data_IF_078526179238
#
_entry.id   IF_078526179238
#
_cell.length_a   1.000
_cell.length_b   1.000
_cell.length_c   1.000
_cell.angle_alpha   90.00
_cell.angle_beta   90.00
_cell.angle_gamma   90.00
#
_symmetry.space_group_name_H-M   'P 1'
#
loop_
_entity.id
_entity.type
_entity.pdbx_description
1 polymer ?
#
# COMPACT_ATOMS: atom_id res chain seq x y z
N UNK A 1 -38.06 16.43 22.15
CA UNK A 1 -37.54 16.88 21.35
C UNK A 1 -36.75 15.99 20.59
N UNK A 2 -36.57 15.90 19.22
CA UNK A 2 -36.08 15.26 18.51
C UNK A 2 -34.35 16.10 18.39
N UNK A 3 -33.28 15.27 18.74
CA UNK A 3 -32.14 16.75 18.00
C UNK A 3 -31.75 16.87 16.84
N UNK A 4 -31.86 18.43 16.80
CA UNK A 4 -31.50 19.09 15.47
C UNK A 4 -30.42 18.60 14.64
N UNK A 5 -30.64 18.47 13.23
CA UNK A 5 -29.60 18.42 12.21
C UNK A 5 -28.90 19.26 12.27
N UNK A 6 -29.12 20.47 12.98
CA UNK A 6 -27.90 21.82 12.70
C UNK A 6 -26.90 21.29 13.74
N UNK A 7 -26.92 20.58 14.81
CA UNK A 7 -25.49 20.70 15.95
C UNK A 7 -25.00 19.83 15.30
N UNK A 8 -24.65 19.07 14.69
CA UNK A 8 -23.53 18.56 13.94
C UNK A 8 -22.71 18.85 12.85
N UNK A 9 -23.79 19.93 12.33
CA UNK A 9 -22.53 20.68 10.86
C UNK A 9 -21.60 21.23 11.03
N UNK A 10 -21.03 21.50 12.51
CA UNK A 10 -19.72 21.90 12.62
C UNK A 10 -18.96 20.80 12.35
N UNK A 11 -19.35 19.86 13.22
CA UNK A 11 -18.83 18.52 13.59
C UNK A 11 -18.02 17.91 11.87
N UNK A 12 -19.23 17.95 11.40
CA UNK A 12 -18.97 17.60 9.93
C UNK A 12 -17.36 17.97 9.05
N UNK A 13 -17.48 19.51 9.02
CA UNK A 13 -16.60 20.43 8.76
C UNK A 13 -15.25 19.75 9.12
N UNK A 14 -15.05 19.58 10.85
CA UNK A 14 -14.07 19.44 11.77
C UNK A 14 -13.49 18.25 11.31
N UNK A 15 -14.37 17.06 10.86
CA UNK A 15 -13.75 16.39 10.27
C UNK A 15 -13.12 15.93 9.04
N UNK A 16 -13.52 16.75 8.02
CA UNK A 16 -13.13 16.94 6.48
C UNK A 16 -11.80 17.60 6.68
N UNK A 17 -11.78 18.58 7.90
CA UNK A 17 -10.64 19.58 7.81
C UNK A 17 -9.56 18.63 8.40
N UNK A 18 -9.66 18.37 9.61
CA UNK A 18 -8.65 17.26 10.15
C UNK A 18 -8.17 16.00 9.55
N UNK A 19 -8.73 15.59 9.17
CA UNK A 19 -8.30 14.47 7.72
C UNK A 19 -7.16 15.07 6.56
N UNK A 20 -7.73 16.41 6.38
CA UNK A 20 -6.53 17.31 5.11
C UNK A 20 -5.65 17.61 5.49
N UNK A 21 -5.81 18.24 6.93
CA UNK A 21 -4.59 18.88 7.96
C UNK A 21 -3.32 17.81 8.65
N UNK A 22 -4.22 16.35 8.50
CA UNK A 22 -3.64 15.33 9.42
C UNK A 22 -3.11 15.48 10.25
N UNK A 23 -4.36 16.32 11.09
CA UNK A 23 -4.86 16.36 13.01
C UNK A 23 -5.53 15.42 13.14
N UNK A 24 -4.93 14.45 14.04
CA UNK A 24 -5.29 12.93 14.33
C UNK A 24 -5.84 13.65 15.86
N UNK A 25 -5.69 14.66 16.67
CA UNK A 25 -6.31 14.94 17.84
C UNK A 25 -7.48 15.37 17.85
N UNK A 26 -7.69 16.74 16.72
CA UNK A 26 -8.79 17.57 16.26
C UNK A 26 -9.74 16.23 15.88
N UNK A 27 -9.48 15.37 14.69
CA UNK A 27 -10.20 13.97 14.11
C UNK A 27 -10.53 13.69 15.57
N UNK A 28 -9.94 12.75 16.30
CA UNK A 28 -10.80 11.84 17.66
C UNK A 28 -11.46 12.65 18.62
N UNK A 29 -11.11 13.96 18.63
CA UNK A 29 -11.60 15.12 19.70
C UNK A 29 -13.24 15.05 19.16
N UNK A 30 -13.29 15.33 17.70
CA UNK A 30 -15.10 15.38 17.11
C UNK A 30 -15.73 13.85 17.11
N UNK A 31 -15.03 13.05 16.70
CA UNK A 31 -15.59 11.95 16.78
C UNK A 31 -16.38 11.61 18.30
N UNK A 32 -15.08 11.82 19.37
CA UNK A 32 -15.82 11.31 20.80
C UNK A 32 -16.81 12.71 21.53
N UNK A 33 -17.20 13.75 20.59
CA UNK A 33 -18.06 14.77 21.08
C UNK A 33 -19.38 14.53 20.29
N UNK A 34 -19.13 14.00 18.99
CA UNK A 34 -20.29 13.33 18.06
C UNK A 34 -20.93 12.27 19.00
N UNK A 35 -20.17 11.21 19.87
CA UNK A 35 -20.42 10.26 20.55
C UNK A 35 -21.21 10.45 21.94
N UNK A 36 -20.59 11.40 22.35
CA UNK A 36 -21.46 12.06 23.52
C UNK A 36 -22.66 12.96 23.07
N UNK A 37 -22.90 13.21 22.29
CA UNK A 37 -23.67 14.14 21.58
C UNK A 37 -25.07 13.52 21.15
N UNK A 38 -24.52 12.21 21.03
CA UNK A 38 -25.88 11.11 20.37
C UNK A 38 -26.21 10.53 21.82
N UNK A 39 -25.35 9.85 22.80
CA UNK A 39 -25.91 9.72 23.88
C UNK A 39 -26.63 10.28 24.82
N UNK A 40 -26.45 11.47 25.13
CA UNK A 40 -26.66 12.54 26.08
C UNK A 40 -28.37 13.27 25.03
N UNK A 41 -28.52 13.28 23.72
CA UNK A 41 -29.61 14.35 23.24
C UNK A 41 -30.88 13.52 22.82
N UNK A 42 -31.24 12.36 23.27
CA UNK A 42 -32.20 11.43 23.53
C UNK A 42 -32.57 11.03 21.83
N UNK A 43 -31.82 10.51 21.22
CA UNK A 43 -31.58 10.38 19.65
C UNK A 43 -32.16 9.32 19.37
N UNK A 44 -33.11 8.92 18.31
CA UNK A 44 -33.12 7.82 18.04
C UNK A 44 -32.59 6.99 17.22
N UNK A 45 -32.38 5.89 17.41
CA UNK A 45 -31.19 4.69 16.86
C UNK A 45 -30.84 4.98 15.29
N UNK A 46 -32.62 4.90 14.62
CA UNK A 46 -32.19 5.05 13.07
C UNK A 46 -31.56 6.60 12.74
N UNK A 47 -31.70 7.94 13.64
CA UNK A 47 -31.27 8.95 13.28
C UNK A 47 -29.81 9.00 13.71
N UNK A 48 -29.18 8.44 14.60
CA UNK A 48 -27.89 8.11 14.63
C UNK A 48 -26.90 7.35 13.74
N UNK A 49 -27.55 6.05 13.31
CA UNK A 49 -27.11 5.36 12.31
C UNK A 49 -27.13 6.62 11.09
N UNK A 50 -27.80 7.26 11.01
CA UNK A 50 -27.57 7.86 9.53
C UNK A 50 -26.66 9.23 9.36
N UNK A 51 -26.55 9.26 11.23
CA UNK A 51 -25.92 10.64 11.18
C UNK A 51 -24.22 9.53 10.66
N UNK A 52 -23.92 8.33 11.24
CA UNK A 52 -22.82 7.87 11.42
C UNK A 52 -22.63 7.62 9.93
N UNK A 53 -23.52 7.16 9.06
CA UNK A 53 -23.21 7.16 7.33
C UNK A 53 -22.78 8.33 6.72
N UNK A 54 -22.99 9.56 7.34
CA UNK A 54 -23.11 10.65 6.87
C UNK A 54 -21.42 10.88 7.25
N UNK A 55 -21.12 10.79 8.36
CA UNK A 55 -19.68 10.90 8.94
C UNK A 55 -18.73 9.71 8.03
N UNK A 56 -18.87 8.65 7.67
CA UNK A 56 -18.52 7.38 7.28
C UNK A 56 -17.93 7.62 5.30
N UNK A 57 -19.09 8.77 4.93
CA UNK A 57 -19.22 9.24 3.40
C UNK A 57 -18.31 9.91 4.14
N UNK A 58 -18.37 11.22 4.38
CA UNK A 58 -17.40 12.13 4.52
C UNK A 58 -16.02 12.01 4.46
N UNK A 59 -15.88 11.31 5.84
CA UNK A 59 -14.25 10.69 5.79
C UNK A 59 -13.50 10.07 4.48
N UNK A 60 -14.85 8.98 3.66
CA UNK A 60 -14.64 8.67 2.28
C UNK A 60 -14.32 9.79 1.47
N UNK A 61 -15.08 10.79 1.37
CA UNK A 61 -14.88 11.49 0.05
C UNK A 61 -13.86 12.05 0.15
N UNK A 62 -13.51 12.72 1.41
CA UNK A 62 -11.96 13.69 2.06
C UNK A 62 -11.11 12.81 1.57
N UNK A 63 -10.75 11.62 1.85
CA UNK A 63 -9.47 10.99 1.83
C UNK A 63 -9.19 10.29 0.44
N UNK A 64 -10.46 10.00 -0.58
CA UNK A 64 -10.08 10.21 -1.92
C UNK A 64 -9.54 11.35 -2.77
N UNK A 65 -9.99 12.57 -1.96
CA UNK A 65 -9.35 13.83 -2.22
C UNK A 65 -7.85 13.16 -2.49
N UNK A 66 -7.07 12.42 -1.17
CA UNK A 66 -5.91 12.88 -1.42
C UNK A 66 -5.03 11.28 -1.73
N UNK A 67 -6.17 9.82 -1.75
CA UNK A 67 -5.76 8.91 -1.77
C UNK A 67 -7.19 7.92 -2.75
N UNK A 68 -7.02 8.25 -4.07
CA UNK A 68 -8.10 7.81 -5.37
C UNK A 68 -7.95 6.13 -5.01
N UNK A 69 -7.07 5.70 -4.27
CA UNK A 69 -7.40 3.82 -3.93
C UNK A 69 -8.08 3.42 -2.71
N UNK A 70 -8.60 4.34 -2.05
CA UNK A 70 -9.20 4.20 -0.70
C UNK A 70 -10.75 3.44 -1.02
N UNK A 71 -10.94 2.80 -0.12
CA UNK A 71 -12.39 1.66 -0.47
C UNK A 71 -13.23 2.21 0.76
N UNK A 72 -14.45 1.99 0.60
CA UNK A 72 -15.49 1.99 1.42
C UNK A 72 -16.58 0.63 1.03
N UNK A 73 -16.38 -0.27 2.14
CA UNK A 73 -16.72 -1.63 1.60
C UNK A 73 -17.94 -1.59 1.79
N UNK A 74 -19.50 -2.53 1.64
CA UNK A 74 -20.71 -2.62 1.37
C UNK A 74 -20.47 -3.19 3.04
N UNK A 75 -19.28 -3.97 3.70
CA UNK A 75 -19.53 -4.30 5.07
C UNK A 75 -19.51 -2.97 5.84
N UNK A 76 -18.39 -2.39 5.86
CA UNK A 76 -18.40 -1.23 6.63
C UNK A 76 -20.09 -0.64 7.28
N UNK A 77 -20.43 -0.14 6.05
CA UNK A 77 -22.42 0.47 5.46
C UNK A 77 -23.16 -0.58 6.55
N UNK A 78 -23.10 -1.72 6.82
CA UNK A 78 -23.72 -3.07 7.27
C UNK A 78 -23.44 -3.34 8.11
N UNK A 79 -22.14 -2.82 9.07
CA UNK A 79 -21.59 -3.10 10.64
C UNK A 79 -22.02 -2.04 10.94
N UNK A 80 -21.97 -0.79 10.61
CA UNK A 80 -22.37 0.31 10.94
C UNK A 80 -24.14 -0.08 11.15
N UNK A 81 -24.80 0.22 10.41
CA UNK A 81 -26.59 -0.46 10.66
C UNK A 81 -27.16 -1.39 11.50
N UNK A 82 -26.08 -2.01 11.74
CA UNK A 82 -25.75 -3.53 12.59
C UNK A 82 -25.16 -4.06 13.73
N UNK A 83 -24.90 -2.33 13.89
CA UNK A 83 -24.12 -2.49 15.39
C UNK A 83 -25.32 -2.35 16.57
N UNK A 84 -25.32 -3.00 17.64
CA UNK A 84 -26.49 -3.07 18.67
C UNK A 84 -26.12 -2.07 19.68
N UNK A 85 -25.21 -1.37 19.60
CA UNK A 85 -25.37 -0.03 20.79
C UNK A 85 -24.74 1.11 19.53
N UNK A 86 -24.69 1.98 20.42
CA UNK A 86 -23.95 3.54 20.32
C UNK A 86 -23.14 3.55 19.97
N UNK A 87 -21.96 3.45 21.19
CA UNK A 87 -20.47 2.87 21.36
C UNK A 87 -19.85 1.99 20.33
N UNK A 88 -20.51 0.70 19.78
CA UNK A 88 -20.10 -0.10 18.76
C UNK A 88 -20.10 0.72 17.19
N UNK A 89 -21.01 1.18 17.27
CA UNK A 89 -21.03 1.95 15.93
C UNK A 89 -20.09 3.57 15.64
N UNK A 90 -19.86 3.62 16.72
CA UNK A 90 -18.83 4.82 16.63
C UNK A 90 -17.60 4.36 16.71
N UNK A 91 -17.28 3.21 17.21
CA UNK A 91 -16.06 2.35 17.43
C UNK A 91 -15.79 2.32 16.08
N UNK A 92 -16.32 1.94 15.11
CA UNK A 92 -16.38 1.36 13.63
C UNK A 92 -15.87 2.54 12.83
N UNK A 93 -16.41 3.58 13.42
CA UNK A 93 -15.81 5.33 12.85
C UNK A 93 -14.83 5.52 13.21
N UNK A 94 -14.27 5.25 14.40
CA UNK A 94 -12.74 5.58 14.57
C UNK A 94 -11.88 4.81 14.12
N UNK A 95 -12.00 3.56 13.57
CA UNK A 95 -11.41 2.52 13.49
C UNK A 95 -11.22 3.08 11.68
N UNK A 96 -12.24 3.22 11.01
CA UNK A 96 -12.13 3.69 9.65
C UNK A 96 -11.80 4.97 9.30
N UNK A 97 -11.93 6.14 10.46
CA UNK A 97 -11.12 7.31 10.31
C UNK A 97 -10.13 7.38 10.73
N UNK A 98 -9.14 6.32 11.25
CA UNK A 98 -8.08 5.82 11.62
C UNK A 98 -7.17 5.37 10.35
N UNK A 99 -7.64 4.66 9.79
CA UNK A 99 -7.28 4.01 8.56
C UNK A 99 -7.50 5.12 7.17
N UNK A 100 -8.24 6.02 7.16
CA UNK A 100 -8.41 7.44 6.46
C UNK A 100 -6.97 8.43 6.91
N UNK A 101 -6.90 8.41 8.30
CA UNK A 101 -5.86 9.12 8.27
C UNK A 101 -4.38 8.97 8.27
N UNK A 102 -4.07 7.97 8.43
CA UNK A 102 -2.88 7.17 8.01
C UNK A 102 -2.90 6.74 6.34
N UNK A 103 -4.00 7.30 5.25
CA UNK A 103 -4.04 6.87 4.05
C UNK A 103 -3.40 8.56 3.77
N UNK A 104 -3.99 9.20 4.45
CA UNK A 104 -4.03 10.84 3.98
C UNK A 104 -2.09 11.01 4.40
N UNK A 105 -2.11 10.57 5.35
CA UNK A 105 -0.36 10.75 5.76
C UNK A 105 0.42 10.12 5.07
N UNK A 106 0.04 8.74 4.73
CA UNK A 106 0.92 8.24 3.69
C UNK A 106 1.44 9.02 2.22
N UNK A 107 -0.22 9.22 2.18
CA UNK A 107 -0.07 9.91 0.57
C UNK A 107 0.74 11.71 0.48
N UNK A 108 1.47 11.78 1.67
CA UNK A 108 2.79 12.66 1.28
C UNK A 108 4.29 11.92 0.98
N UNK A 109 4.09 11.08 0.90
CA UNK A 109 5.04 10.04 0.27
C UNK A 109 4.27 9.99 -1.26
N UNK A 110 5.20 9.87 -2.29
CA UNK A 110 4.20 9.48 -3.65
C UNK A 110 3.53 7.66 -3.18
N UNK A 111 2.49 7.97 -3.59
CA UNK A 111 1.93 6.44 -3.75
C UNK A 111 2.80 5.58 -4.87
N UNK A 112 3.50 6.22 -5.37
CA UNK A 112 4.22 5.57 -6.86
C UNK A 112 5.86 4.94 -6.06
N UNK A 113 6.20 6.16 -5.31
CA UNK A 113 7.59 5.86 -4.76
C UNK A 113 7.68 4.81 -4.02
N UNK A 114 6.39 4.68 -2.48
CA UNK A 114 6.00 3.53 -1.63
C UNK A 114 5.96 2.25 -2.55
N UNK A 115 5.00 2.15 -3.80
CA UNK A 115 4.65 0.66 -4.47
C UNK A 115 6.50 0.28 -5.04
N UNK A 116 6.84 1.61 -5.70
CA UNK A 116 8.60 1.18 -5.82
C UNK A 116 9.03 0.67 -5.04
N UNK A 117 9.14 1.15 -3.95
CA UNK A 117 10.23 0.63 -2.62
C UNK A 117 9.86 -0.43 -2.37
N UNK A 118 8.35 -1.02 -2.22
CA UNK A 118 7.51 -2.16 -2.20
C UNK A 118 7.96 -3.51 -2.65
N UNK A 119 7.81 -3.00 -4.22
CA UNK A 119 8.18 -3.74 -5.29
C UNK A 119 9.55 -3.94 -5.36
N UNK A 120 10.52 -3.81 -5.09
CA UNK A 120 11.89 -3.79 -4.75
C UNK A 120 12.49 -4.85 -3.80
N UNK A 121 11.80 -4.25 -2.79
CA UNK A 121 11.94 -5.41 -1.49
C UNK A 121 11.37 -6.59 -1.87
N UNK A 122 10.37 -6.72 -3.04
CA UNK A 122 9.57 -7.96 -2.77
C UNK A 122 10.95 -8.76 -3.87
N UNK A 123 11.11 -8.17 -5.01
CA UNK A 123 12.28 -8.34 -5.92
C UNK A 123 13.41 -8.83 -4.93
N UNK A 124 14.26 -8.48 -4.19
CA UNK A 124 14.99 -9.02 -3.36
C UNK A 124 14.77 -10.20 -2.57
N UNK A 125 13.57 -10.10 -1.84
CA UNK A 125 13.30 -11.54 -1.41
C UNK A 125 13.14 -12.67 -1.92
N UNK A 126 12.63 -12.16 -3.59
CA UNK A 126 12.14 -13.52 -4.52
C UNK A 126 13.06 -13.56 -6.04
N UNK A 127 13.78 -13.24 -5.58
CA UNK A 127 14.29 -12.69 -7.33
C UNK A 127 15.11 -14.43 -7.93
N UNK A 128 15.30 -14.90 -6.67
CA UNK A 128 15.84 -16.52 -7.27
C UNK A 128 14.79 -17.50 -7.67
N UNK A 129 13.32 -17.21 -7.53
CA UNK A 129 12.08 -17.77 -7.92
C UNK A 129 12.42 -17.72 -9.92
N UNK A 130 12.55 -18.62 -10.53
CA UNK A 130 12.70 -18.33 -12.43
C UNK A 130 11.48 -17.96 -12.79
N UNK A 131 10.30 -17.77 -12.26
CA UNK A 131 8.96 -17.78 -12.90
C UNK A 131 8.28 -16.18 -11.95
N UNK A 132 9.57 -15.76 -11.44
CA UNK A 132 9.39 -14.31 -11.31
C UNK A 132 9.09 -13.76 -11.85
N UNK A 133 7.48 -12.91 -11.96
CA UNK A 133 6.61 -11.79 -13.16
C UNK A 133 6.27 -10.74 -13.25
N UNK A 134 6.17 -9.52 -13.76
CA UNK A 134 5.47 -8.62 -13.48
C UNK A 134 4.13 -8.79 -13.54
N UNK A 135 3.78 -9.84 -13.82
CA UNK A 135 1.97 -10.24 -12.87
C UNK A 135 1.93 -10.26 -11.69
N UNK A 136 3.07 -11.34 -11.30
CA UNK A 136 3.03 -11.78 -9.92
C UNK A 136 3.37 -10.52 -8.59
N UNK A 137 4.10 -9.36 -9.25
CA UNK A 137 4.28 -7.99 -8.68
C UNK A 137 2.76 -7.75 -8.78
N UNK A 138 2.62 -7.01 -9.77
CA UNK A 138 1.48 -6.17 -9.79
C UNK A 138 0.19 -6.82 -9.31
N UNK A 139 -0.17 -7.91 -8.79
CA UNK A 139 -1.29 -8.71 -7.92
C UNK A 139 -0.44 -8.58 -6.44
N UNK A 140 0.37 -8.78 -6.14
CA UNK A 140 1.10 -8.29 -4.73
C UNK A 140 0.77 -6.96 -3.95
N UNK A 141 0.64 -5.87 -5.48
CA UNK A 141 0.71 -4.96 -5.12
C UNK A 141 -0.65 -4.28 -5.10
N UNK A 142 -1.71 -5.29 -5.84
CA UNK A 142 -2.92 -5.14 -5.90
C UNK A 142 -3.14 -3.84 -7.26
N UNK A 143 -2.13 -3.88 -7.91
CA UNK A 143 -2.41 -2.62 -9.33
C UNK A 143 -2.11 -3.37 -10.96
N UNK A 144 -2.38 -2.22 -11.49
CA UNK A 144 -2.13 -2.48 -12.65
C UNK A 144 -0.71 -2.84 -13.57
N UNK A 145 -0.92 -3.28 -14.23
CA UNK A 145 0.58 -3.72 -14.93
C UNK A 145 1.29 -2.03 -15.76
N UNK A 146 -0.06 -1.81 -16.38
CA UNK A 146 0.93 0.23 -16.64
C UNK A 146 0.73 0.54 -16.18
N UNK A 147 0.21 0.82 -14.97
CA UNK A 147 0.37 1.38 -13.71
C UNK A 147 2.01 0.66 -13.08
N UNK A 148 1.96 0.33 -12.56
CA UNK A 148 3.32 -0.40 -12.20
C UNK A 148 4.47 -0.36 -13.21
N UNK A 149 4.63 -0.57 -14.45
CA UNK A 149 5.53 0.20 -15.50
C UNK A 149 5.71 1.89 -15.72
N UNK A 150 4.75 2.33 -15.30
CA UNK A 150 5.29 4.01 -15.50
C UNK A 150 5.69 4.22 -13.96
N UNK A 151 5.14 4.02 -12.99
CA UNK A 151 5.48 4.78 -11.64
C UNK A 151 6.71 3.98 -11.54
N UNK A 152 7.37 2.80 -11.40
CA UNK A 152 8.48 2.31 -11.25
C UNK A 152 9.68 2.60 -11.82
N UNK A 153 9.31 2.86 -12.97
CA UNK A 153 10.40 3.59 -14.45
C UNK A 153 10.56 4.66 -14.02
N UNK A 154 9.45 5.58 -13.42
CA UNK A 154 9.78 6.67 -13.03
C UNK A 154 10.33 6.96 -11.74
N UNK A 155 10.38 6.18 -10.91
CA UNK A 155 11.21 6.22 -9.32
C UNK A 155 12.21 5.74 -9.89
N UNK A 156 12.56 4.49 -10.40
CA UNK A 156 14.13 3.35 -10.32
C UNK A 156 14.42 4.00 -11.34
N UNK A 157 14.28 4.94 -12.73
CA UNK A 157 14.64 5.27 -13.70
C UNK A 157 14.62 3.33 -14.97
N UNK A 158 14.42 2.87 -14.37
CA UNK A 158 14.69 1.77 -14.88
C UNK A 158 13.23 0.70 -15.32
N UNK A 159 13.25 -0.51 -16.07
CA UNK A 159 12.47 -1.25 -16.17
C UNK A 159 12.13 -2.50 -14.85
N UNK A 160 11.03 -2.77 -14.78
CA UNK A 160 10.92 -4.32 -13.53
C UNK A 160 12.18 -5.38 -13.97
N UNK A 161 12.43 -5.37 -15.48
CA UNK A 161 13.06 -6.47 -16.13
C UNK A 161 14.84 -5.84 -15.74
N UNK A 162 15.00 -5.21 -15.61
CA UNK A 162 16.39 -4.28 -15.66
C UNK A 162 17.15 -4.78 -14.04
N UNK A 163 15.27 -4.06 -13.40
CA UNK A 163 15.91 -4.04 -11.69
C UNK A 163 16.33 -5.64 -11.39
N UNK A 164 15.47 -6.38 -12.23
CA UNK A 164 15.61 -7.90 -11.31
C UNK A 164 16.64 -8.74 -12.10
N UNK A 165 16.81 -8.32 -13.51
CA UNK A 165 18.28 -8.51 -14.14
C UNK A 165 19.34 -8.34 -13.14
N UNK A 166 19.55 -6.96 -12.24
CA UNK A 166 20.43 -6.27 -12.24
C UNK A 166 20.77 -6.71 -10.44
N UNK A 167 19.75 -6.87 -9.78
CA UNK A 167 19.61 -8.36 -8.38
C UNK A 167 20.60 -9.18 -8.69
N UNK A 168 19.57 -10.40 -9.99
CA UNK A 168 20.46 -11.50 -9.85
C UNK A 168 21.51 -11.53 -10.45
N UNK A 169 22.32 -11.06 -11.24
CA UNK A 169 23.42 -10.68 -11.68
C UNK A 169 24.76 -10.04 -10.27
N UNK A 170 24.12 -9.27 -9.46
CA UNK A 170 24.66 -8.97 -8.42
C UNK A 170 25.09 -10.16 -7.39
N UNK A 171 24.10 -10.74 -7.12
CA UNK A 171 23.90 -12.34 -6.22
C UNK A 171 24.86 -13.34 -7.42
N UNK A 172 24.87 -12.76 -8.51
CA UNK A 172 25.59 -14.14 -9.01
C UNK A 172 27.52 -13.89 -8.78
N UNK A 173 27.55 -12.52 -8.79
CA UNK A 173 28.75 -11.92 -8.84
C UNK A 173 29.49 -12.70 -7.18
N UNK A 174 28.56 -12.09 -6.28
CA UNK A 174 29.32 -12.60 -5.00
C UNK A 174 28.97 -14.19 -4.80
N UNK A 175 28.07 -15.02 -5.21
CA UNK A 175 28.87 -16.59 -5.39
C UNK A 175 29.81 -16.97 -6.43
N UNK A 176 29.99 -16.18 -7.60
CA UNK A 176 31.20 -16.50 -8.48
C UNK A 176 32.56 -16.29 -7.23
N UNK A 177 32.70 -15.13 -6.51
CA UNK A 177 33.30 -15.10 -5.89
C UNK A 177 33.74 -15.65 -4.15
N UNK A 178 32.53 -16.28 -4.09
CA UNK A 178 32.78 -17.08 -2.19
C UNK A 178 32.14 -18.19 -2.54
N UNK A 179 32.14 -18.78 -4.10
CA UNK A 179 31.72 -20.16 -3.97
C UNK A 179 32.71 -21.51 -4.85
N UNK A 180 32.94 -22.66 -5.55
CA UNK A 180 33.21 -23.20 -6.27
C UNK A 180 32.47 -23.55 -7.16
N UNK A 181 30.81 -22.79 -6.70
CA UNK A 181 29.84 -24.16 -7.93
C UNK A 181 30.38 -23.75 -9.48
N UNK A 182 29.26 -24.70 -9.79
CA UNK A 182 29.21 -24.75 -12.08
C UNK A 182 29.02 -23.66 -11.86
N UNK A 183 28.83 -23.06 -13.16
CA UNK A 183 27.95 -22.00 -13.82
C UNK A 183 26.38 -22.16 -14.03
N UNK A 184 26.37 -23.10 -13.84
CA UNK A 184 24.55 -23.63 -14.23
C UNK A 184 24.17 -23.83 -13.13
N UNK A 185 24.52 -23.87 -12.14
CA UNK A 185 24.13 -24.20 -10.59
C UNK A 185 24.17 -23.06 -9.93
N UNK A 186 25.18 -21.65 -10.58
CA UNK A 186 24.87 -20.89 -10.42
C UNK A 186 23.63 -19.52 -10.91
N UNK A 187 23.51 -20.09 -12.03
CA UNK A 187 22.69 -19.75 -12.92
C UNK A 187 21.13 -20.09 -12.00
N UNK A 188 20.97 -21.40 -12.16
CA UNK A 188 19.28 -22.32 -10.99
C UNK A 188 19.62 -20.99 -9.57
N UNK A 189 20.26 -20.81 -9.09
CA UNK A 189 20.29 -20.49 -7.34
C UNK A 189 20.02 -18.59 -7.61
N UNK A 190 20.47 -18.07 -8.80
CA UNK A 190 20.30 -17.17 -9.03
C UNK A 190 18.70 -16.47 -9.72
N UNK A 191 18.07 -17.46 -10.06
CA UNK A 191 16.90 -17.29 -10.96
C UNK A 191 16.74 -17.26 -12.48
N UNK A 192 17.76 -17.82 -13.01
CA UNK A 192 17.71 -18.18 -14.58
C UNK A 192 17.35 -19.50 -14.70
N UNK A 193 16.24 -19.50 -15.41
CA UNK A 193 15.96 -21.30 -16.31
C UNK A 193 17.22 -22.00 -17.32
N UNK A 194 17.53 -20.65 -17.71
CA UNK A 194 18.44 -20.88 -19.09
C UNK A 194 19.95 -20.61 -18.29
N UNK A 195 21.18 -21.86 -18.23
CA UNK A 195 21.94 -20.98 -18.20
C UNK A 195 22.80 -20.37 -19.43
N UNK A 196 22.42 -20.86 -20.60
CA UNK A 196 23.34 -20.03 -21.92
C UNK A 196 22.83 -18.78 -21.53
N UNK A 197 21.78 -18.77 -21.85
CA UNK A 197 21.13 -16.98 -21.37
C UNK A 197 21.70 -16.45 -20.18
N UNK A 198 21.96 -16.57 -19.10
CA UNK A 198 22.71 -16.09 -18.05
C UNK A 198 24.09 -15.94 -18.59
N UNK A 199 24.38 -16.70 -19.34
CA UNK A 199 26.35 -16.25 -19.36
C UNK A 199 26.14 -15.30 -20.07
N UNK A 200 25.84 -15.24 -21.45
CA UNK A 200 25.24 -13.98 -22.27
C UNK A 200 25.15 -12.67 -21.44
N UNK A 201 23.94 -12.87 -20.82
CA UNK A 201 23.73 -11.53 -20.01
C UNK A 201 24.52 -11.28 -19.18
N UNK A 202 25.36 -11.89 -17.88
CA UNK A 202 26.14 -11.94 -17.48
C UNK A 202 27.50 -11.06 -18.08
N UNK A 203 28.00 -11.50 -19.26
CA UNK A 203 28.87 -11.05 -19.83
C UNK A 203 28.80 -9.83 -20.29
N UNK A 204 27.55 -9.64 -20.90
CA UNK A 204 27.09 -8.00 -21.62
C UNK A 204 27.24 -7.33 -20.44
N UNK A 205 26.86 -7.61 -19.25
CA UNK A 205 26.87 -6.45 -17.71
C UNK A 205 28.19 -6.81 -17.53
N UNK A 206 29.00 -7.46 -17.25
CA UNK A 206 30.63 -7.08 -16.61
C UNK A 206 31.63 -7.34 -17.61
N UNK A 207 31.28 -7.30 -18.97
CA UNK A 207 32.02 -7.53 -19.67
C UNK A 207 32.83 -8.85 -19.65
N UNK A 208 32.48 -9.83 -19.31
CA UNK A 208 33.53 -10.91 -18.84
C UNK A 208 32.52 -12.19 -18.78
N UNK A 209 32.99 -13.15 -19.37
CA UNK A 209 32.09 -14.83 -19.03
C UNK A 209 32.40 -14.95 -17.17
N UNK A 210 31.11 -15.88 -16.75
CA UNK A 210 31.00 -16.02 -15.57
C UNK A 210 32.34 -16.77 -15.07
N UNK A 211 32.99 -17.67 -15.69
CA UNK A 211 34.05 -18.34 -15.67
C UNK A 211 35.40 -17.65 -15.47
N UNK A 212 35.85 -16.60 -16.72
CA UNK A 212 36.67 -15.68 -16.43
C UNK A 212 36.47 -14.89 -15.11
N UNK A 213 35.47 -14.86 -14.72
CA UNK A 213 35.62 -13.29 -13.51
C UNK A 213 35.67 -14.17 -12.32
N UNK A 214 35.31 -15.61 -12.29
CA UNK A 214 35.62 -16.32 -10.80
C UNK A 214 36.59 -16.82 -11.34
N UNK A 215 38.10 -16.60 -11.83
CA UNK A 215 39.15 -16.87 -12.02
C UNK A 215 40.43 -15.45 -11.44
N UNK A 216 39.50 -14.91 -11.44
CA UNK A 216 40.14 -13.60 -11.01
C UNK A 216 39.93 -12.84 -9.62
N UNK A 217 39.97 -13.91 -8.92
CA UNK A 217 39.81 -13.46 -7.45
C UNK A 217 40.03 -14.85 -6.45
#
# INVERSE_FOLDING_TARGET
MAGNPMELEQDFKDIASALRSKDEKTLTDTINHIESWMKTGYVRRNKCVAYLHQVLRIIYETVLETEENFQLDDSEISNITDARSIEKAVGLIRDYAARGLEAALAAGQSSGERQAVMAIDYLKENYSNPDLSLNHICEYLNISTSRFSSIFKETTGKTFTEVLTNIRMDRAKQLLRQTSLKNYEIAEKVGFSDPHYFSIAFKKMTGKTPKEYAREN
#
